data_IF_829652136306
#
_entry.id   IF_829652136306
#
_cell.length_a   1.000
_cell.length_b   1.000
_cell.length_c   1.000
_cell.angle_alpha   90.00
_cell.angle_beta   90.00
_cell.angle_gamma   90.00
#
_symmetry.space_group_name_H-M   'P 1'
#
loop_
_entity.id
_entity.type
_entity.pdbx_description
1 polymer ?
#
# COMPACT_ATOMS: atom_id res chain seq x y z
N UNK A 1 36.64 0.93 42.57
CA UNK A 1 35.52 1.56 42.71
C UNK A 1 35.05 2.22 41.75
N UNK A 2 34.16 1.41 40.23
CA UNK A 2 33.91 2.53 39.27
C UNK A 2 32.12 2.91 39.97
N UNK A 3 31.98 4.37 39.75
CA UNK A 3 30.47 5.00 40.24
C UNK A 3 29.97 4.82 38.33
N UNK A 4 28.73 4.27 38.65
CA UNK A 4 28.01 4.29 38.10
C UNK A 4 27.35 5.52 37.08
N UNK A 5 27.12 5.88 35.73
CA UNK A 5 27.05 7.35 35.12
C UNK A 5 25.45 7.85 36.12
N UNK A 6 25.23 8.70 36.38
CA UNK A 6 24.50 9.58 36.57
C UNK A 6 23.34 9.93 35.52
N UNK A 7 22.36 9.11 35.70
CA UNK A 7 20.66 8.97 34.71
C UNK A 7 20.35 10.35 34.59
N UNK A 8 20.52 11.35 33.70
CA UNK A 8 19.91 12.80 33.61
C UNK A 8 18.12 12.72 33.51
N UNK A 9 17.38 12.75 34.68
CA UNK A 9 16.49 12.76 34.37
C UNK A 9 15.42 14.11 33.93
N UNK A 10 14.59 13.88 32.96
CA UNK A 10 13.81 15.29 32.53
C UNK A 10 12.51 15.16 33.09
N UNK A 11 11.97 16.24 33.75
CA UNK A 11 10.66 16.26 34.22
C UNK A 11 9.36 16.97 33.12
N UNK A 12 8.95 16.27 32.95
CA UNK A 12 7.69 16.90 31.64
C UNK A 12 6.11 16.92 33.06
N UNK A 13 5.56 18.12 32.61
CA UNK A 13 4.29 18.54 32.97
C UNK A 13 3.14 17.98 32.26
N UNK A 14 2.44 16.79 32.28
CA UNK A 14 1.38 16.48 31.66
C UNK A 14 0.05 16.60 32.08
N UNK A 15 -0.90 17.68 31.76
CA UNK A 15 -2.07 17.67 32.50
C UNK A 15 -2.90 16.58 32.59
N UNK A 16 -3.14 15.64 33.54
CA UNK A 16 -3.84 14.09 33.75
C UNK A 16 -4.87 14.64 34.76
N UNK A 17 -5.91 14.19 33.77
CA UNK A 17 -7.30 14.58 34.43
C UNK A 17 -7.43 12.92 35.34
N UNK A 18 -7.94 12.84 36.59
CA UNK A 18 -7.80 11.98 37.65
C UNK A 18 -8.98 12.31 38.06
N UNK A 19 -10.08 11.53 37.94
CA UNK A 19 -11.77 11.82 38.39
C UNK A 19 -12.57 13.14 38.42
N UNK A 20 -12.09 13.56 36.94
CA UNK A 20 -12.82 14.91 36.30
C UNK A 20 -12.00 16.30 37.20
N UNK A 21 -11.12 16.06 37.45
CA UNK A 21 -10.20 17.66 37.95
C UNK A 21 -8.41 17.30 37.26
N UNK A 22 -8.40 18.44 36.30
CA UNK A 22 -7.24 18.73 35.98
C UNK A 22 -6.33 18.86 36.81
N UNK A 23 -5.40 17.76 36.87
CA UNK A 23 -4.32 17.70 37.94
C UNK A 23 -3.20 18.16 37.26
N UNK A 24 -2.08 18.43 37.07
CA UNK A 24 -0.66 18.56 36.63
C UNK A 24 -0.20 17.54 37.69
N UNK A 25 0.27 15.99 36.99
CA UNK A 25 1.02 15.19 37.21
C UNK A 25 2.89 15.17 36.63
N UNK A 26 3.45 15.85 37.67
CA UNK A 26 5.02 15.46 37.11
C UNK A 26 4.91 13.62 36.93
N UNK A 27 5.38 13.62 35.84
CA UNK A 27 6.21 12.72 35.37
C UNK A 27 7.85 12.48 34.82
N UNK A 28 8.06 12.27 35.84
CA UNK A 28 9.71 11.90 35.61
C UNK A 28 10.13 10.61 34.39
N UNK A 29 10.58 11.47 33.01
CA UNK A 29 10.75 10.25 31.79
C UNK A 29 12.23 10.96 31.81
N UNK A 30 12.72 9.33 32.02
CA UNK A 30 14.45 9.27 31.55
C UNK A 30 14.57 10.18 30.18
N UNK A 31 14.90 10.96 30.00
CA UNK A 31 15.86 11.66 29.06
C UNK A 31 16.38 10.79 27.77
N UNK A 32 16.57 9.52 27.90
CA UNK A 32 17.12 8.90 26.70
C UNK A 32 15.85 8.16 25.87
N UNK A 33 15.91 8.49 24.61
CA UNK A 33 14.69 8.39 23.31
C UNK A 33 14.63 7.25 23.55
N UNK A 34 13.21 6.79 23.43
CA UNK A 34 12.63 5.46 23.85
C UNK A 34 13.57 4.69 24.07
N UNK A 35 12.58 3.30 23.75
CA UNK A 35 13.64 1.84 24.33
C UNK A 35 14.77 1.84 22.85
N UNK A 36 15.81 2.20 23.68
CA UNK A 36 17.35 1.91 23.29
C UNK A 36 17.19 0.49 23.02
N UNK A 37 17.57 0.13 21.47
CA UNK A 37 17.73 -1.18 20.87
C UNK A 37 18.73 -1.57 21.22
N UNK A 38 19.69 -1.39 22.22
CA UNK A 38 20.87 -2.01 22.31
C UNK A 38 22.02 -2.03 21.78
N UNK A 39 23.04 -2.05 21.55
CA UNK A 39 24.33 -2.42 20.45
C UNK A 39 24.04 -3.27 19.60
N UNK A 40 24.38 -3.44 18.19
CA UNK A 40 23.97 -3.51 16.89
C UNK A 40 23.94 -5.00 16.94
N UNK A 41 25.45 -5.28 17.71
CA UNK A 41 26.08 -7.05 17.75
C UNK A 41 24.82 -7.88 18.53
N UNK A 42 24.19 -7.30 19.34
CA UNK A 42 23.57 -8.17 20.02
C UNK A 42 21.56 -8.26 20.09
N UNK A 43 21.58 -8.19 18.30
CA UNK A 43 20.59 -8.19 18.62
C UNK A 43 20.27 -9.61 17.56
N UNK A 44 19.38 -10.22 18.07
CA UNK A 44 18.86 -11.81 17.53
C UNK A 44 18.65 -11.71 15.93
N UNK A 45 18.19 -11.04 15.91
CA UNK A 45 17.38 -10.81 14.07
C UNK A 45 18.35 -9.71 13.09
N UNK A 46 18.27 -8.93 13.61
CA UNK A 46 19.33 -7.54 12.94
C UNK A 46 20.75 -8.24 12.74
N UNK A 47 21.71 -7.46 12.10
CA UNK A 47 22.83 -7.73 11.11
C UNK A 47 23.05 -8.90 11.23
N UNK A 48 22.55 -10.16 10.99
CA UNK A 48 22.53 -11.58 10.55
C UNK A 48 21.71 -11.62 9.65
N UNK A 49 22.62 -12.67 8.42
CA UNK A 49 21.86 -13.50 7.70
C UNK A 49 20.84 -14.35 7.69
N UNK A 50 20.35 -13.79 7.38
CA UNK A 50 18.58 -14.48 7.15
C UNK A 50 17.73 -15.12 6.10
N UNK A 51 17.96 -16.44 5.84
CA UNK A 51 17.01 -16.96 4.64
C UNK A 51 15.82 -16.81 4.60
N UNK A 52 15.41 -16.55 3.32
CA UNK A 52 14.21 -15.86 3.04
C UNK A 52 13.17 -16.81 3.29
N UNK A 53 12.03 -16.53 4.03
CA UNK A 53 11.15 -17.71 4.48
C UNK A 53 10.42 -18.10 3.03
N UNK A 54 10.02 -17.36 2.47
CA UNK A 54 9.22 -17.56 0.55
C UNK A 54 10.15 -18.22 0.16
N UNK A 55 11.37 -18.13 0.15
CA UNK A 55 12.71 -18.79 -0.79
C UNK A 55 12.47 -20.38 -1.06
N UNK A 56 12.27 -21.59 -0.21
CA UNK A 56 11.57 -22.18 -0.82
C UNK A 56 10.56 -22.94 -1.49
N UNK A 57 9.55 -21.71 -0.95
CA UNK A 57 8.38 -21.75 -2.23
C UNK A 57 8.22 -21.42 -3.54
N UNK A 58 9.28 -20.56 -3.61
CA UNK A 58 9.38 -19.80 -4.99
C UNK A 58 10.70 -20.12 -5.79
N UNK A 59 11.75 -21.39 -5.15
CA UNK A 59 12.50 -22.31 -5.94
C UNK A 59 12.13 -23.13 -6.63
N UNK A 60 11.10 -24.20 -5.81
CA UNK A 60 10.37 -25.00 -5.99
C UNK A 60 9.19 -25.16 -7.34
N UNK A 61 8.63 -23.69 -6.91
CA UNK A 61 7.47 -23.17 -7.99
C UNK A 61 6.40 -23.56 -7.43
N UNK A 62 6.29 -24.06 -6.31
CA UNK A 62 4.65 -24.25 -5.54
C UNK A 62 4.67 -23.04 -4.70
N UNK A 63 4.93 -21.65 -4.68
CA UNK A 63 4.48 -20.52 -4.63
C UNK A 63 3.39 -20.14 -5.53
N UNK A 64 1.94 -20.07 -4.76
CA UNK A 64 0.80 -19.43 -6.01
C UNK A 64 0.97 -18.31 -6.23
N UNK A 65 0.54 -17.39 -7.38
CA UNK A 65 1.00 -15.83 -7.55
C UNK A 65 -0.71 -15.48 -8.29
N UNK A 66 -0.72 -14.68 -8.21
CA UNK A 66 -2.43 -14.06 -8.84
C UNK A 66 -2.70 -14.34 -10.14
N UNK A 67 -1.57 -15.14 -11.18
CA UNK A 67 -1.96 -15.23 -12.30
C UNK A 67 -2.27 -16.79 -12.14
N UNK A 68 -1.67 -17.66 -11.28
CA UNK A 68 -2.23 -19.15 -10.88
C UNK A 68 -3.14 -19.54 -10.50
N UNK A 69 -4.08 -18.73 -9.49
CA UNK A 69 -5.20 -18.96 -9.29
C UNK A 69 -6.45 -19.38 -10.34
N UNK A 70 -7.50 -19.93 -10.57
CA UNK A 70 -8.56 -20.20 -11.08
C UNK A 70 -9.53 -20.60 -10.33
N UNK A 71 -10.63 -19.42 -10.64
CA UNK A 71 -11.92 -19.28 -9.87
C UNK A 71 -13.04 -19.67 -11.01
N UNK A 72 -13.94 -20.75 -10.27
CA UNK A 72 -15.59 -20.67 -11.14
C UNK A 72 -15.45 -19.75 -11.73
N UNK A 73 -16.11 -19.64 -13.32
CA UNK A 73 -16.92 -18.30 -14.26
C UNK A 73 -15.78 -17.25 -14.27
N UNK A 74 -14.26 -17.45 -14.16
CA UNK A 74 -13.32 -16.89 -14.20
C UNK A 74 -13.36 -16.05 -15.90
N UNK A 75 -13.74 -14.67 -15.73
CA UNK A 75 -13.67 -13.80 -16.77
C UNK A 75 -12.13 -13.19 -17.56
N UNK A 76 -11.84 -13.36 -18.61
CA UNK A 76 -10.33 -12.77 -18.69
C UNK A 76 -10.70 -11.23 -19.47
N UNK A 77 -9.51 -10.37 -18.49
CA UNK A 77 -9.55 -9.18 -19.18
C UNK A 77 -8.51 -8.80 -20.31
N UNK A 78 -8.92 -7.67 -21.60
CA UNK A 78 -7.72 -7.22 -22.09
C UNK A 78 -8.04 -5.39 -22.42
N UNK A 79 -6.60 -4.93 -22.28
CA UNK A 79 -6.35 -3.40 -22.12
C UNK A 79 -6.26 -3.07 -23.91
N UNK A 80 -6.92 -2.43 -23.99
CA UNK A 80 -6.87 -1.84 -25.22
C UNK A 80 -5.58 -0.08 -24.76
N UNK A 81 -4.33 0.06 -25.19
CA UNK A 81 -4.20 1.52 -24.72
C UNK A 81 -3.19 1.78 -25.95
N UNK A 82 -3.21 3.45 -26.04
CA UNK A 82 -3.22 4.11 -26.94
C UNK A 82 -1.63 4.16 -28.15
N UNK A 83 -1.76 4.02 -29.07
CA UNK A 83 -0.44 4.03 -29.95
C UNK A 83 -0.21 4.86 -30.07
N UNK A 84 -0.85 6.55 -29.91
CA UNK A 84 0.12 7.46 -29.78
C UNK A 84 0.79 7.92 -28.19
N UNK A 85 1.61 8.51 -28.24
CA UNK A 85 2.71 9.01 -27.41
C UNK A 85 1.81 10.12 -26.85
N UNK A 86 0.82 11.06 -27.01
CA UNK A 86 0.38 12.26 -27.15
C UNK A 86 -0.54 12.48 -28.26
N UNK A 87 -1.97 12.16 -27.55
CA UNK A 87 -2.94 12.30 -28.44
C UNK A 87 -4.44 12.55 -27.69
N UNK A 88 -5.46 13.54 -28.07
CA UNK A 88 -7.04 13.55 -27.61
C UNK A 88 -7.46 12.47 -28.19
N UNK A 89 -8.15 11.85 -27.37
CA UNK A 89 -9.46 10.85 -27.48
C UNK A 89 -10.63 11.64 -28.59
N UNK A 90 -11.05 11.91 -29.73
CA UNK A 90 -12.26 12.27 -29.84
C UNK A 90 -13.29 11.15 -29.90
N UNK A 91 -13.29 9.99 -30.18
CA UNK A 91 -14.06 8.99 -30.10
C UNK A 91 -13.70 7.85 -29.79
N UNK A 92 -13.78 6.83 -29.00
CA UNK A 92 -14.09 5.55 -29.00
C UNK A 92 -15.11 4.47 -29.73
N UNK A 93 -14.99 3.77 -30.54
CA UNK A 93 -15.88 2.88 -31.07
C UNK A 93 -16.08 1.50 -30.83
N UNK A 94 -16.68 0.66 -29.91
CA UNK A 94 -16.73 -0.13 -29.25
C UNK A 94 -17.80 -1.62 -29.48
N UNK A 95 -18.82 -0.80 -30.82
CA UNK A 95 -19.61 -2.27 -31.83
C UNK A 95 -19.31 -3.25 -31.91
N UNK A 96 -18.09 -3.24 -32.81
CA UNK A 96 -17.64 -4.67 -33.21
C UNK A 96 -16.59 -5.24 -31.95
N UNK A 97 -16.16 -5.00 -31.06
CA UNK A 97 -15.78 -5.53 -29.56
C UNK A 97 -17.13 -6.25 -29.45
N UNK A 98 -17.71 -5.44 -28.65
CA UNK A 98 -19.56 -5.69 -28.42
C UNK A 98 -20.09 -7.06 -29.18
N UNK A 99 -20.15 -7.06 -30.20
CA UNK A 99 -20.65 -8.18 -30.99
C UNK A 99 -20.22 -9.50 -31.03
N UNK A 100 -18.83 -9.38 -31.04
CA UNK A 100 -17.94 -10.65 -31.07
C UNK A 100 -18.36 -11.71 -30.00
N UNK A 101 -18.57 -12.76 -30.40
CA UNK A 101 -18.54 -14.30 -29.30
C UNK A 101 -18.16 -14.24 -28.35
N UNK A 102 -18.19 -14.19 -27.23
CA UNK A 102 -17.58 -14.60 -25.66
C UNK A 102 -17.22 -13.26 -25.18
N UNK A 103 -17.80 -12.05 -25.55
CA UNK A 103 -17.85 -10.87 -24.70
C UNK A 103 -18.99 -10.88 -24.13
N UNK A 104 -18.65 -10.42 -22.40
CA UNK A 104 -19.60 -10.28 -21.59
C UNK A 104 -19.48 -8.59 -21.43
N UNK A 105 -18.56 -7.94 -21.61
CA UNK A 105 -18.71 -6.35 -21.43
C UNK A 105 -17.53 -6.14 -21.98
N UNK A 106 -17.53 -4.75 -22.91
CA UNK A 106 -16.62 -3.51 -22.90
C UNK A 106 -17.15 -2.33 -22.06
N UNK A 107 -15.59 -1.97 -21.25
CA UNK A 107 -15.78 -0.96 -20.52
C UNK A 107 -14.93 0.34 -21.11
N UNK A 108 -15.84 1.19 -21.30
CA UNK A 108 -14.68 2.48 -22.08
C UNK A 108 -14.89 3.96 -20.89
N UNK A 109 -14.12 4.47 -21.21
CA UNK A 109 -13.64 5.67 -20.47
C UNK A 109 -15.09 6.82 -20.71
N UNK A 110 -15.73 6.86 -21.88
CA UNK A 110 -16.69 7.70 -22.22
C UNK A 110 -18.38 7.17 -21.28
N UNK A 111 -18.43 5.97 -20.82
CA UNK A 111 -19.84 5.41 -20.04
C UNK A 111 -19.54 5.78 -18.94
N UNK A 112 -18.91 6.29 -17.95
CA UNK A 112 -18.49 6.86 -16.82
C UNK A 112 -18.65 8.33 -16.46
N UNK A 113 -19.04 9.26 -15.75
CA UNK A 113 -18.29 10.82 -15.62
C UNK A 113 -16.82 10.14 -14.63
N UNK A 114 -16.02 10.88 -14.74
CA UNK A 114 -14.85 10.92 -14.02
C UNK A 114 -15.41 10.74 -12.46
N UNK A 115 -15.13 9.53 -11.57
CA UNK A 115 -15.50 9.80 -10.61
C UNK A 115 -14.09 9.47 -9.73
N UNK A 116 -13.37 10.73 -8.88
CA UNK A 116 -12.50 11.04 -8.57
C UNK A 116 -12.28 9.73 -6.93
N UNK A 117 -11.45 8.74 -7.69
CA UNK A 117 -11.39 7.46 -6.66
C UNK A 117 -9.91 7.92 -6.04
N UNK A 118 -10.15 8.92 -4.83
CA UNK A 118 -9.58 8.91 -3.75
C UNK A 118 -9.18 8.14 -3.33
N UNK A 119 -7.47 7.53 -3.48
CA UNK A 119 -6.79 6.90 -2.60
C UNK A 119 -5.18 7.28 -2.67
N UNK A 120 -5.02 8.20 -2.28
CA UNK A 120 -3.73 9.19 -1.98
C UNK A 120 -3.95 10.45 -2.09
N UNK A 121 -3.43 11.43 -1.46
CA UNK A 121 -3.72 13.14 -1.45
C UNK A 121 -2.55 13.59 -2.12
N UNK A 122 -3.19 14.69 -3.16
CA UNK A 122 -2.49 15.35 -3.92
C UNK A 122 -2.62 14.55 -5.89
N UNK A 123 -3.60 13.91 -6.30
CA UNK A 123 -3.76 13.36 -7.69
C UNK A 123 -5.05 14.77 -8.43
N UNK A 124 -4.29 15.14 -9.69
CA UNK A 124 -5.13 16.07 -10.30
C UNK A 124 -6.01 15.75 -10.37
N UNK A 125 -7.09 16.34 -11.09
CA UNK A 125 -8.42 15.40 -11.82
C UNK A 125 -8.49 14.57 -12.80
N UNK A 126 -8.61 13.82 -12.75
CA UNK A 126 -8.38 12.46 -13.90
C UNK A 126 -8.46 12.80 -15.06
N UNK A 127 -7.36 13.19 -16.02
CA UNK A 127 -7.54 13.55 -17.69
C UNK A 127 -8.19 11.91 -17.83
N UNK A 128 -8.83 12.00 -19.03
CA UNK A 128 -9.14 10.89 -19.59
C UNK A 128 -8.19 10.07 -20.14
N UNK A 129 -7.81 9.06 -19.24
CA UNK A 129 -6.98 7.71 -19.37
C UNK A 129 -7.68 6.86 -20.36
N UNK A 130 -6.63 6.05 -21.42
CA UNK A 130 -7.04 5.44 -22.65
C UNK A 130 -7.72 3.84 -22.06
N UNK A 131 -7.48 3.29 -20.80
CA UNK A 131 -8.54 2.39 -20.55
C UNK A 131 -9.52 2.03 -20.90
N UNK A 132 -9.85 0.98 -21.89
CA UNK A 132 -11.00 0.16 -22.14
C UNK A 132 -10.26 -1.25 -21.46
N UNK A 133 -10.90 -1.64 -20.53
CA UNK A 133 -11.37 -2.97 -20.10
C UNK A 133 -12.09 -3.87 -20.92
N UNK A 134 -11.79 -5.02 -21.57
CA UNK A 134 -12.71 -5.81 -22.24
C UNK A 134 -12.96 -6.81 -20.83
N UNK A 135 -13.93 -7.51 -20.69
CA UNK A 135 -14.13 -8.64 -20.38
C UNK A 135 -14.89 -9.61 -20.87
N UNK A 136 -14.40 -10.91 -21.18
CA UNK A 136 -14.82 -11.77 -22.26
C UNK A 136 -15.16 -12.84 -20.80
#
# INVERSE_FOLDING_TARGET
MQQAPVKKKKKIRVPRVVNGVETTVEIEIDDEGGPGWGPNDKHALLNHYLTRVDGPLKVSGIAEYTYDKRVPAMLYGRLLRSPHAHARVIKIDVTDAQRMSGVKAVISITDKPAQDTSAGAGTKPAEPRDTIVHVA
#
